data_IF_404208943312
#
_entry.id   IF_404208943312
#
_cell.length_a   1.000
_cell.length_b   1.000
_cell.length_c   1.000
_cell.angle_alpha   90.00
_cell.angle_beta   90.00
_cell.angle_gamma   90.00
#
_symmetry.space_group_name_H-M   'P 1'
#
loop_
_entity.id
_entity.type
_entity.pdbx_description
1 polymer ?
#
# COMPACT_ATOMS: atom_id res chain seq x y z
N UNK A 1 5.59 4.62 25.24
CA UNK A 1 7.38 4.87 24.94
C UNK A 1 8.18 4.46 26.55
N UNK A 2 8.24 2.93 26.75
CA UNK A 2 8.80 2.84 28.11
C UNK A 2 9.75 1.09 27.67
N UNK A 3 10.16 1.15 26.07
CA UNK A 3 10.57 0.30 25.76
C UNK A 3 12.23 0.77 25.63
N UNK A 4 13.52 0.33 25.90
CA UNK A 4 14.54 1.26 25.42
C UNK A 4 14.73 0.54 23.86
N UNK A 5 15.44 1.42 22.93
CA UNK A 5 15.76 1.08 21.49
C UNK A 5 16.15 0.22 20.57
N UNK A 6 16.64 -0.16 21.47
CA UNK A 6 17.29 -1.89 21.21
C UNK A 6 16.18 -2.50 20.82
N UNK A 7 15.22 -2.68 21.65
CA UNK A 7 14.06 -3.32 22.02
C UNK A 7 13.00 -2.73 20.90
N UNK A 8 12.78 -1.52 20.97
CA UNK A 8 12.20 -1.27 19.74
C UNK A 8 12.25 -1.06 18.47
N UNK A 9 13.46 -0.93 18.25
CA UNK A 9 13.52 -1.06 16.75
C UNK A 9 13.51 -2.06 15.79
N UNK A 10 13.72 -3.10 17.03
CA UNK A 10 13.38 -4.67 15.66
C UNK A 10 12.01 -4.83 15.58
N UNK A 11 11.40 -4.24 16.68
CA UNK A 11 9.99 -4.35 16.66
C UNK A 11 9.24 -3.91 15.49
N UNK A 12 10.15 -2.86 14.93
CA UNK A 12 8.81 -2.31 13.44
C UNK A 12 9.27 -2.92 12.23
N UNK A 13 10.28 -4.41 12.65
CA UNK A 13 10.50 -4.94 11.51
C UNK A 13 9.12 -5.78 11.19
N UNK A 14 8.33 -6.41 12.30
CA UNK A 14 7.14 -7.13 12.01
C UNK A 14 5.56 -6.04 12.31
N UNK A 15 6.37 -4.61 11.96
CA UNK A 15 4.99 -3.85 12.14
C UNK A 15 4.13 -3.38 10.42
N UNK A 16 2.93 -4.17 10.46
CA UNK A 16 2.32 -3.42 9.09
C UNK A 16 1.13 -2.89 9.93
N UNK A 17 0.23 -2.18 8.54
CA UNK A 17 -0.89 -1.61 8.71
C UNK A 17 -1.61 -2.42 9.82
N UNK A 18 -2.29 -4.09 9.07
CA UNK A 18 -3.32 -4.84 9.81
C UNK A 18 -2.69 -5.14 11.33
N UNK A 19 -1.81 -5.53 11.59
CA UNK A 19 -1.19 -6.09 12.29
C UNK A 19 -1.97 -4.91 12.78
N UNK A 20 -0.97 -3.88 13.24
CA UNK A 20 -1.21 -2.26 14.02
C UNK A 20 -2.77 -2.20 13.95
N UNK A 21 -3.49 -1.95 13.07
CA UNK A 21 -4.70 -2.01 13.63
C UNK A 21 -5.79 -3.08 14.64
N UNK A 22 -4.44 -4.15 14.16
CA UNK A 22 -5.63 -5.67 15.14
C UNK A 22 -5.08 -5.15 16.70
N UNK A 23 -3.67 -4.90 16.51
CA UNK A 23 -2.55 -4.49 17.88
C UNK A 23 -3.55 -3.53 18.77
N UNK A 24 -3.78 -2.16 18.41
CA UNK A 24 -4.15 -1.39 18.50
C UNK A 24 -5.95 -1.73 19.00
N UNK A 25 -6.69 -1.99 18.45
CA UNK A 25 -7.94 -2.86 18.67
C UNK A 25 -7.76 -3.77 20.13
N UNK A 26 -6.84 -5.11 20.00
CA UNK A 26 -6.52 -5.22 21.19
C UNK A 26 -5.91 -4.35 22.42
N UNK A 27 -5.44 -3.41 21.97
CA UNK A 27 -5.31 -2.92 23.52
C UNK A 27 -6.17 -1.70 24.11
N UNK A 28 -7.29 -1.59 22.94
CA UNK A 28 -7.89 -0.20 23.69
C UNK A 28 -9.47 -1.62 24.30
N UNK A 29 -9.37 -3.13 24.10
CA UNK A 29 -9.88 -4.22 24.68
C UNK A 29 -9.59 -4.25 26.57
N UNK A 30 -8.41 -3.44 26.71
CA UNK A 30 -7.66 -3.62 27.62
C UNK A 30 -6.40 -4.86 27.51
N UNK A 31 -6.06 -5.30 26.56
CA UNK A 31 -4.88 -6.42 26.42
C UNK A 31 -3.88 -6.04 26.30
N UNK A 32 -2.77 -6.52 27.01
CA UNK A 32 -1.35 -5.04 27.47
C UNK A 32 -0.12 -6.49 26.85
N UNK A 33 -0.55 -7.32 26.16
CA UNK A 33 0.74 -8.42 25.69
C UNK A 33 1.15 -8.13 24.41
N UNK A 34 2.67 -7.97 24.81
CA UNK A 34 3.85 -7.89 23.96
C UNK A 34 3.51 -9.35 22.47
N UNK A 35 2.97 -10.78 23.17
CA UNK A 35 2.87 -11.85 22.26
C UNK A 35 1.82 -11.62 21.06
N UNK A 36 1.03 -10.72 21.32
CA UNK A 36 -0.23 -10.36 20.30
C UNK A 36 0.57 -9.72 19.45
N UNK A 37 1.04 -8.12 19.77
CA UNK A 37 1.89 -7.97 18.16
C UNK A 37 2.73 -8.74 17.28
N UNK A 38 3.85 -9.54 18.20
CA UNK A 38 5.06 -10.02 17.74
C UNK A 38 4.35 -11.35 16.64
N UNK A 39 3.41 -12.18 17.36
CA UNK A 39 2.55 -13.12 16.86
C UNK A 39 1.62 -12.77 15.51
N UNK A 40 0.93 -11.25 16.03
CA UNK A 40 0.20 -11.24 14.71
C UNK A 40 1.63 -10.81 13.68
N UNK A 41 2.08 -10.15 14.21
CA UNK A 41 3.34 -9.39 12.88
C UNK A 41 3.84 -10.70 12.55
N UNK A 42 3.99 -11.93 12.79
CA UNK A 42 4.67 -13.09 12.41
C UNK A 42 4.13 -13.97 11.37
N UNK A 43 2.51 -13.98 11.64
CA UNK A 43 1.65 -14.76 10.82
C UNK A 43 1.50 -13.93 9.78
N UNK A 44 1.07 -12.33 9.76
CA UNK A 44 1.49 -11.57 8.61
C UNK A 44 2.47 -11.81 7.57
N UNK A 45 3.77 -11.74 8.20
CA UNK A 45 5.14 -11.98 7.69
C UNK A 45 5.41 -13.44 6.85
N UNK A 46 4.61 -14.63 7.94
CA UNK A 46 5.01 -15.71 7.17
C UNK A 46 3.54 -16.19 5.94
N UNK A 47 2.51 -15.65 6.29
CA UNK A 47 2.12 -15.23 4.95
C UNK A 47 2.45 -14.59 3.71
N UNK A 48 2.82 -13.30 4.43
CA UNK A 48 3.67 -12.88 2.77
C UNK A 48 4.27 -13.64 2.32
N UNK A 49 5.52 -14.11 2.93
CA UNK A 49 6.55 -14.95 2.30
C UNK A 49 5.67 -16.05 2.00
N UNK A 50 5.25 -16.87 2.55
CA UNK A 50 4.07 -17.98 1.27
C UNK A 50 3.76 -17.71 0.38
N UNK A 51 2.87 -16.40 0.29
CA UNK A 51 1.96 -15.90 -0.73
C UNK A 51 3.34 -15.30 -2.40
N UNK A 52 4.14 -14.88 -1.46
CA UNK A 52 5.48 -14.59 -2.70
C UNK A 52 6.34 -15.60 -2.93
N UNK A 53 6.59 -16.72 -2.22
CA UNK A 53 6.94 -17.58 -3.34
C UNK A 53 5.85 -18.15 -4.16
N UNK A 54 4.66 -18.80 -3.55
CA UNK A 54 3.59 -19.44 -4.14
C UNK A 54 3.51 -18.42 -5.56
N UNK A 55 3.49 -16.99 -5.60
CA UNK A 55 3.45 -15.90 -6.82
C UNK A 55 4.55 -16.54 -7.18
N UNK A 56 5.72 -16.41 -7.07
CA UNK A 56 6.93 -16.73 -7.93
C UNK A 56 6.81 -18.10 -8.89
N UNK A 57 6.69 -19.22 -8.01
CA UNK A 57 6.69 -20.48 -8.34
C UNK A 57 5.41 -20.73 -9.64
N UNK A 58 4.12 -20.25 -9.42
CA UNK A 58 3.19 -20.59 -9.78
C UNK A 58 3.36 -19.36 -11.12
N UNK A 59 3.25 -17.78 -11.30
CA UNK A 59 4.45 -16.92 -12.55
C UNK A 59 5.40 -17.49 -13.10
N UNK A 60 6.17 -18.03 -13.14
CA UNK A 60 7.28 -18.68 -13.42
C UNK A 60 7.19 -19.63 -14.50
N UNK A 61 5.86 -20.71 -14.12
CA UNK A 61 5.33 -21.63 -15.09
C UNK A 61 3.94 -21.05 -16.37
N UNK A 62 4.14 -19.40 -15.92
CA UNK A 62 3.05 -18.85 -16.75
C UNK A 62 3.46 -18.31 -18.23
N UNK A 63 3.15 -19.45 -19.40
CA UNK A 63 3.89 -19.37 -20.39
C UNK A 63 3.53 -17.92 -21.23
N UNK A 64 2.43 -16.89 -21.07
CA UNK A 64 1.99 -15.86 -21.82
C UNK A 64 1.25 -14.72 -20.12
N UNK A 65 1.88 -14.26 -19.60
CA UNK A 65 1.46 -13.20 -18.72
C UNK A 65 0.18 -12.30 -19.54
N UNK A 66 0.52 -12.35 -20.75
CA UNK A 66 -0.13 -10.79 -20.90
C UNK A 66 -1.79 -11.51 -21.42
N UNK A 67 -1.51 -12.84 -21.76
CA UNK A 67 -2.77 -13.57 -21.84
C UNK A 67 -3.91 -13.69 -20.75
N UNK A 68 -3.30 -13.78 -19.40
CA UNK A 68 -3.77 -13.85 -18.55
C UNK A 68 -4.23 -12.30 -17.16
N UNK A 69 -3.93 -11.09 -18.36
CA UNK A 69 -4.27 -9.93 -17.78
C UNK A 69 -3.42 -9.41 -16.57
N UNK A 70 -2.25 -10.37 -16.14
CA UNK A 70 -1.46 -10.41 -15.03
C UNK A 70 -0.44 -9.17 -15.06
N UNK A 71 -0.46 -8.21 -15.93
CA UNK A 71 0.43 -7.10 -15.82
C UNK A 71 -0.95 -5.76 -15.54
N UNK A 72 -2.22 -6.29 -15.58
CA UNK A 72 -3.22 -5.24 -15.16
C UNK A 72 -3.13 -5.41 -13.36
N UNK A 73 -2.98 -6.64 -12.54
CA UNK A 73 -3.39 -6.59 -11.29
C UNK A 73 -2.68 -5.54 -10.93
N UNK A 74 -1.31 -5.39 -10.73
CA UNK A 74 -0.59 -3.96 -9.76
C UNK A 74 -1.49 -2.70 -10.17
N UNK A 75 -1.83 -2.30 -11.57
CA UNK A 75 -2.74 -1.15 -11.59
C UNK A 75 -4.63 -1.01 -11.17
N UNK A 76 -4.78 -2.23 -11.65
CA UNK A 76 -6.32 -2.91 -10.96
C UNK A 76 -6.45 -2.59 -9.36
N UNK A 77 -5.18 -3.69 -8.48
CA UNK A 77 -4.89 -3.55 -7.14
C UNK A 77 -5.16 -1.39 -6.94
N UNK A 78 -4.29 -0.51 -7.47
CA UNK A 78 -4.39 0.57 -6.89
C UNK A 78 -5.43 1.27 -6.84
N UNK A 79 -6.38 1.05 -8.35
CA UNK A 79 -7.75 1.31 -8.34
C UNK A 79 -8.47 1.03 -7.52
N UNK A 80 -8.77 -0.12 -7.26
CA UNK A 80 -9.57 -0.93 -5.85
C UNK A 80 -8.97 -0.40 -4.56
N UNK A 81 -8.01 0.30 -4.37
CA UNK A 81 -7.90 0.64 -3.64
C UNK A 81 -8.65 2.09 -3.20
N UNK A 82 -8.35 2.63 -3.98
CA UNK A 82 -9.33 3.98 -4.34
C UNK A 82 -10.61 4.36 -3.80
N UNK A 83 -11.48 3.28 -4.65
CA UNK A 83 -12.76 2.98 -4.17
C UNK A 83 -13.43 3.40 -3.53
N UNK A 84 -12.88 2.50 -1.89
CA UNK A 84 -13.03 2.34 -0.45
C UNK A 84 -12.52 4.12 -0.19
N UNK A 85 -11.91 4.71 -0.43
CA UNK A 85 -11.13 5.67 0.09
C UNK A 85 -11.59 7.32 -0.87
N UNK A 86 -12.97 6.77 -1.46
CA UNK A 86 -13.60 7.60 -2.16
C UNK A 86 -14.87 8.49 -1.26
N UNK A 87 -14.09 9.84 -1.05
CA UNK A 87 -15.29 10.51 -0.25
C UNK A 87 -16.20 11.51 -0.95
N UNK A 88 -16.04 11.93 -2.35
CA UNK A 88 -16.98 12.48 -2.71
C UNK A 88 -16.37 12.94 -4.09
N UNK A 89 -17.32 13.67 -4.90
CA UNK A 89 -16.96 14.40 -6.08
C UNK A 89 -15.64 15.19 -6.66
N UNK A 90 -15.10 15.55 -5.01
CA UNK A 90 -14.36 17.16 -4.66
C UNK A 90 -13.18 15.90 -4.62
N UNK A 91 -12.87 14.99 -4.51
CA UNK A 91 -11.49 14.20 -4.99
C UNK A 91 -11.52 13.41 -6.04
N UNK A 92 -12.34 13.48 -6.91
CA UNK A 92 -11.92 13.04 -8.38
C UNK A 92 -11.79 14.32 -9.19
N UNK A 93 -11.38 15.11 -8.52
CA UNK A 93 -10.32 16.51 -9.60
C UNK A 93 -8.40 16.18 -8.74
N UNK A 94 -8.80 16.07 -7.73
CA UNK A 94 -7.24 15.54 -7.58
C UNK A 94 -7.07 14.28 -8.59
N UNK A 95 -7.55 13.37 -8.41
CA UNK A 95 -7.69 12.40 -9.39
C UNK A 95 -7.45 12.02 -10.91
N UNK A 96 -8.13 13.19 -10.97
CA UNK A 96 -8.11 13.48 -12.63
C UNK A 96 -6.61 14.20 -12.96
N UNK A 97 -6.37 15.48 -12.07
CA UNK A 97 -5.08 16.16 -12.30
C UNK A 97 -3.79 15.01 -12.11
N UNK A 98 -3.63 14.14 -11.34
CA UNK A 98 -2.98 13.45 -11.07
C UNK A 98 -3.05 12.50 -12.28
N UNK A 99 -4.06 12.04 -13.18
CA UNK A 99 -3.92 11.37 -13.78
C UNK A 99 -3.22 11.99 -14.90
N UNK A 100 -3.88 13.07 -15.57
CA UNK A 100 -3.65 14.03 -16.62
C UNK A 100 -2.12 13.98 -16.28
N UNK A 101 -1.51 14.73 -15.39
CA UNK A 101 -0.03 15.09 -14.81
C UNK A 101 1.16 13.80 -15.57
N UNK A 102 0.62 13.04 -14.92
CA UNK A 102 0.92 11.44 -14.70
C UNK A 102 1.15 11.16 -16.13
N UNK A 103 -0.05 10.96 -17.02
CA UNK A 103 0.48 10.86 -18.19
C UNK A 103 1.22 11.63 -19.16
N UNK A 104 1.26 12.72 -18.78
CA UNK A 104 1.88 14.35 -19.20
C UNK A 104 3.23 13.74 -18.69
N UNK A 105 3.64 13.82 -17.61
CA UNK A 105 4.88 13.82 -17.57
C UNK A 105 5.86 11.83 -18.07
N UNK A 106 4.74 11.01 -18.42
CA UNK A 106 5.21 9.56 -18.86
C UNK A 106 5.56 10.02 -20.17
N UNK A 107 5.42 10.81 -21.26
CA UNK A 107 6.26 11.55 -22.42
C UNK A 107 7.33 12.51 -21.95
N UNK A 108 7.48 12.61 -21.44
CA UNK A 108 8.75 14.05 -20.97
C UNK A 108 9.72 13.46 -20.24
N UNK A 109 9.77 12.46 -19.48
CA UNK A 109 10.49 12.17 -18.80
C UNK A 109 11.04 10.60 -18.81
N UNK A 110 12.29 10.12 -18.60
CA UNK A 110 12.40 9.10 -19.04
C UNK A 110 12.31 8.40 -17.33
N UNK A 111 11.95 7.00 -17.33
CA UNK A 111 11.82 6.18 -16.24
C UNK A 111 10.70 6.05 -15.40
N UNK A 112 10.86 6.45 -13.75
CA UNK A 112 9.38 5.82 -13.06
C UNK A 112 8.51 7.41 -12.60
N UNK A 113 9.44 8.32 -12.91
CA UNK A 113 8.86 9.68 -12.18
C UNK A 113 7.56 10.17 -12.50
N UNK A 114 7.18 9.91 -13.66
CA UNK A 114 5.79 10.08 -13.66
C UNK A 114 4.69 9.84 -12.75
N UNK A 115 5.05 9.11 -11.79
CA UNK A 115 4.32 8.42 -10.68
C UNK A 115 4.49 9.45 -9.75
N UNK A 116 5.63 9.69 -9.40
CA UNK A 116 5.69 11.14 -8.38
C UNK A 116 4.82 12.22 -8.51
N UNK A 117 5.39 13.03 -9.77
CA UNK A 117 5.14 13.83 -10.23
C UNK A 117 3.08 13.72 -10.46
N UNK A 118 3.04 12.54 -11.05
CA UNK A 118 1.83 12.98 -10.76
C UNK A 118 0.64 12.84 -9.41
N UNK A 119 1.51 12.29 -8.56
CA UNK A 119 1.01 11.83 -7.07
C UNK A 119 1.18 13.23 -6.29
N UNK A 120 2.59 13.67 -6.83
CA UNK A 120 2.33 15.16 -5.93
C UNK A 120 1.40 16.62 -7.04
N UNK A 121 1.44 16.28 -8.00
CA UNK A 121 0.12 17.08 -8.68
C UNK A 121 -1.34 17.06 -8.17
N UNK A 122 -1.49 15.78 -7.79
CA UNK A 122 -2.84 14.98 -7.17
C UNK A 122 -3.36 15.49 -5.90
N UNK A 123 -2.27 15.66 -5.02
CA UNK A 123 -2.41 15.80 -3.59
C UNK A 123 -2.32 17.41 -3.30
N UNK A 124 -1.82 18.43 -4.80
CA UNK A 124 -2.11 19.63 -4.31
C UNK A 124 -3.25 19.72 -4.81
N UNK A 125 -3.69 19.55 -5.99
CA UNK A 125 -5.16 19.63 -6.40
C UNK A 125 -6.29 18.98 -5.29
N UNK A 126 -6.24 18.56 -5.28
CA UNK A 126 -7.32 17.46 -4.18
C UNK A 126 -6.98 18.60 -3.11
N UNK A 127 -6.03 18.92 -2.35
CA UNK A 127 -5.76 19.87 -0.91
C UNK A 127 -6.49 21.37 -1.21
N UNK A 128 -6.37 22.12 -2.50
CA UNK A 128 -6.85 23.15 -2.76
C UNK A 128 -8.71 23.13 -3.17
N UNK A 129 -8.78 21.85 -4.07
CA UNK A 129 -10.24 21.34 -4.25
C UNK A 129 -10.73 21.24 -2.87
N UNK A 130 -10.53 20.90 -1.70
CA UNK A 130 -11.07 20.54 -0.58
C UNK A 130 -10.96 21.33 0.24
N UNK A 131 -10.57 22.61 0.52
CA UNK A 131 -10.86 23.73 0.80
C UNK A 131 -11.93 24.51 0.04
#
# INVERSE_FOLDING_TARGET
>A
GELPGWQAYPSLFLLADNNWAASMRYRAKGGSDAGFYIGSGLVTWAFWVLSSVAGQVIGGGIPDPKRFAIDLVVPAFFIAMLVPNWKGRREAVGWGVAAAVSVTASYLVPGWWFIVIGAVAGALAGGFADD
#
